data_IF_781401695833
#
_entry.id   IF_781401695833
#
_cell.length_a   1.000
_cell.length_b   1.000
_cell.length_c   1.000
_cell.angle_alpha   90.00
_cell.angle_beta   90.00
_cell.angle_gamma   90.00
#
_symmetry.space_group_name_H-M   'P 1'
#
loop_
_entity.id
_entity.type
_entity.pdbx_description
1 polymer ?
#
# COMPACT_ATOMS: atom_id res chain seq x y z
N UNK A 1 19.56 -29.45 20.97
CA UNK A 1 18.97 -28.40 21.01
C UNK A 1 19.61 -27.20 21.00
N UNK A 2 19.58 -26.79 20.07
CA UNK A 2 20.19 -25.27 19.43
C UNK A 2 20.26 -24.41 20.21
N UNK A 3 21.73 -24.14 20.98
CA UNK A 3 21.44 -23.18 21.48
C UNK A 3 21.84 -21.28 20.95
N UNK A 4 20.08 -20.96 20.67
CA UNK A 4 20.07 -19.34 20.49
C UNK A 4 20.93 -18.76 21.17
N UNK A 5 22.46 -18.29 20.64
CA UNK A 5 23.16 -17.41 21.18
C UNK A 5 22.83 -15.77 20.70
N UNK A 6 21.99 -15.34 21.66
CA UNK A 6 21.77 -14.20 21.70
C UNK A 6 22.40 -13.48 22.74
N UNK A 7 23.74 -13.29 22.09
CA UNK A 7 25.02 -12.71 23.05
C UNK A 7 26.22 -12.94 22.03
N UNK A 8 26.39 -12.43 21.11
CA UNK A 8 27.50 -12.14 20.22
C UNK A 8 28.23 -10.85 20.54
N UNK A 9 28.74 -10.65 21.66
CA UNK A 9 29.28 -9.26 21.74
C UNK A 9 30.14 -8.92 20.43
N UNK A 10 29.50 -8.10 19.62
CA UNK A 10 30.08 -7.56 18.38
C UNK A 10 31.28 -6.96 18.54
N UNK A 11 32.40 -8.29 18.39
CA UNK A 11 33.46 -7.32 18.04
C UNK A 11 33.76 -5.68 16.78
N UNK A 12 34.94 -4.98 17.65
CA UNK A 12 34.86 -3.71 16.56
C UNK A 12 35.18 -4.24 15.77
N UNK A 13 35.54 -5.08 14.98
CA UNK A 13 35.81 -5.02 13.88
C UNK A 13 34.73 -5.57 12.92
N UNK A 14 33.43 -6.42 13.41
CA UNK A 14 32.55 -6.48 12.62
C UNK A 14 31.52 -4.82 12.43
N UNK A 15 32.02 -3.82 12.45
CA UNK A 15 31.41 -2.56 12.41
C UNK A 15 32.18 -1.73 11.46
N UNK A 16 31.83 -2.06 9.78
CA UNK A 16 32.40 -1.95 8.81
C UNK A 16 31.43 -0.07 8.84
N UNK A 17 32.59 0.57 8.52
CA UNK A 17 31.80 2.15 8.11
C UNK A 17 32.04 2.40 6.29
N UNK A 18 31.22 2.45 5.92
CA UNK A 18 31.04 2.83 4.86
C UNK A 18 31.21 4.78 5.00
N UNK A 19 31.82 5.37 4.07
CA UNK A 19 32.23 6.97 3.28
C UNK A 19 31.08 7.14 2.41
N UNK A 20 29.82 7.89 2.69
CA UNK A 20 29.52 8.00 1.02
C UNK A 20 29.56 9.55 0.68
N UNK A 21 29.96 9.51 -0.74
CA UNK A 21 30.08 11.02 -1.53
C UNK A 21 28.44 11.17 -2.02
N UNK A 22 27.74 11.86 -1.68
CA UNK A 22 26.65 12.70 -1.27
C UNK A 22 26.23 13.76 -2.23
N UNK A 23 26.17 13.95 -3.54
CA UNK A 23 25.41 15.53 -4.14
C UNK A 23 25.04 16.46 -2.78
N UNK A 24 25.18 17.92 -2.90
CA UNK A 24 25.10 18.49 -1.85
C UNK A 24 22.97 18.98 -1.27
N UNK A 25 22.31 18.64 -2.83
CA UNK A 25 21.34 18.79 -2.42
C UNK A 25 20.43 17.89 -2.07
N UNK A 26 21.14 15.88 -1.90
CA UNK A 26 20.61 15.17 -1.38
C UNK A 26 20.93 14.99 -0.16
N UNK A 27 22.07 16.00 0.39
CA UNK A 27 22.50 15.90 1.71
C UNK A 27 21.47 16.83 2.78
N UNK A 28 21.37 17.83 2.14
CA UNK A 28 20.55 18.54 2.63
C UNK A 28 18.68 18.12 3.29
N UNK A 29 18.78 17.49 1.55
CA UNK A 29 17.37 16.72 1.94
C UNK A 29 17.26 15.82 3.06
N UNK A 30 18.07 14.68 3.09
CA UNK A 30 18.64 14.19 4.12
C UNK A 30 18.63 14.74 5.47
N UNK A 31 19.15 15.65 6.04
CA UNK A 31 19.15 16.56 7.22
C UNK A 31 18.02 17.17 7.34
N UNK A 32 17.26 17.68 6.41
CA UNK A 32 15.92 18.15 6.42
C UNK A 32 14.70 17.06 7.31
N UNK A 33 14.65 15.99 6.79
CA UNK A 33 14.15 14.96 6.83
C UNK A 33 14.61 14.52 8.47
N UNK A 34 15.85 14.07 9.02
CA UNK A 34 16.16 14.07 10.45
C UNK A 34 16.07 15.27 11.45
N UNK A 35 15.96 16.53 11.38
CA UNK A 35 15.50 17.44 11.63
C UNK A 35 14.12 17.67 12.11
N UNK A 36 13.25 17.04 11.21
CA UNK A 36 12.09 17.14 11.13
C UNK A 36 11.52 15.90 12.12
N UNK A 37 12.19 14.85 12.29
CA UNK A 37 11.66 13.75 12.62
C UNK A 37 12.58 13.07 13.89
N UNK A 38 13.34 14.27 14.53
CA UNK A 38 14.06 14.06 15.78
C UNK A 38 15.44 13.20 15.70
N UNK A 39 15.54 12.62 14.44
CA UNK A 39 16.50 11.67 14.16
C UNK A 39 18.29 12.14 13.94
N UNK A 40 19.05 11.35 14.46
CA UNK A 40 20.40 11.40 13.84
C UNK A 40 20.28 10.94 12.33
N UNK A 41 21.40 11.48 11.83
CA UNK A 41 21.50 11.59 9.92
C UNK A 41 22.14 10.03 9.84
N UNK A 42 22.46 9.29 10.78
CA UNK A 42 22.76 8.07 10.03
C UNK A 42 21.82 7.20 10.26
N UNK A 43 20.27 7.46 11.43
CA UNK A 43 19.18 6.66 11.64
C UNK A 43 18.19 7.40 10.53
N UNK A 44 18.45 8.41 10.25
CA UNK A 44 17.00 8.79 9.09
C UNK A 44 17.92 8.01 7.61
N UNK A 45 18.95 7.78 7.20
CA UNK A 45 19.51 7.65 6.24
C UNK A 45 18.94 5.74 6.41
N UNK A 46 19.44 5.68 7.45
CA UNK A 46 19.11 3.63 7.46
C UNK A 46 17.54 3.85 6.81
N UNK A 47 16.79 4.68 7.98
CA UNK A 47 15.42 4.49 8.00
C UNK A 47 15.19 4.84 6.14
N UNK A 48 15.31 5.85 5.38
CA UNK A 48 14.55 5.97 3.89
C UNK A 48 15.65 4.76 3.18
N UNK A 49 16.66 4.24 3.70
CA UNK A 49 17.24 3.43 2.72
C UNK A 49 16.13 2.23 3.04
N UNK A 50 15.83 1.44 4.61
CA UNK A 50 14.33 0.57 4.32
C UNK A 50 13.02 1.37 3.94
N UNK A 51 13.15 2.49 4.14
CA UNK A 51 11.69 2.87 2.98
C UNK A 51 11.11 2.82 1.79
N UNK A 52 12.77 3.04 1.05
CA UNK A 52 13.08 3.02 -0.12
C UNK A 52 13.32 1.36 -0.90
N UNK A 53 13.61 0.72 -0.01
CA UNK A 53 13.10 -1.17 -0.47
C UNK A 53 12.50 -1.32 -0.19
N UNK A 54 11.48 -1.46 1.04
CA UNK A 54 10.20 -1.57 0.90
C UNK A 54 9.32 -1.35 0.07
N UNK A 55 9.48 -0.09 -0.47
CA UNK A 55 8.68 0.59 -1.32
C UNK A 55 8.82 0.13 -3.02
N UNK A 56 9.80 -0.56 -2.58
CA UNK A 56 10.22 -1.80 -4.06
C UNK A 56 9.57 -2.86 -4.27
N UNK A 57 9.71 -3.49 -2.90
CA UNK A 57 8.91 -4.73 -2.37
C UNK A 57 7.85 -4.26 -2.81
N UNK A 58 7.10 -3.44 -2.19
CA UNK A 58 5.36 -3.37 -2.10
C UNK A 58 4.98 -2.16 -3.28
N UNK A 59 6.16 -1.72 -4.30
CA UNK A 59 5.78 -1.01 -5.20
C UNK A 59 4.71 0.50 -4.67
N UNK A 60 5.76 1.56 -4.57
CA UNK A 60 5.59 2.86 -3.91
C UNK A 60 4.24 3.23 -2.87
N UNK A 61 3.40 2.07 -2.94
CA UNK A 61 2.11 2.23 -1.63
C UNK A 61 1.98 0.52 -0.86
N UNK A 62 2.63 -0.17 -1.38
CA UNK A 62 2.26 -1.62 -0.71
C UNK A 62 1.41 -2.79 -1.54
N UNK A 63 0.08 -2.04 -2.74
CA UNK A 63 -0.81 -1.71 -3.08
C UNK A 63 -0.98 -2.07 -4.76
N UNK A 64 -1.97 -2.67 -5.17
CA UNK A 64 -1.89 -2.65 -6.85
C UNK A 64 -3.84 -2.34 -6.88
N UNK A 65 -3.79 -1.17 -7.60
CA UNK A 65 -5.16 -0.60 -8.22
C UNK A 65 -5.97 -1.34 -9.07
N UNK A 66 -7.51 -1.76 -8.94
CA UNK A 66 -7.85 -2.17 -10.07
C UNK A 66 -9.48 -1.49 -9.78
N UNK A 67 -9.66 -1.76 -11.10
CA UNK A 67 -11.66 -1.36 -11.29
C UNK A 67 -12.30 -2.60 -11.38
N UNK A 68 -13.46 -2.18 -10.63
CA UNK A 68 -14.91 -3.45 -11.11
C UNK A 68 -16.13 -2.41 -11.74
N UNK A 69 -16.87 -3.24 -12.40
CA UNK A 69 -17.91 -2.81 -12.95
C UNK A 69 -19.23 -3.45 -12.86
N UNK A 70 -20.36 -3.30 -12.18
CA UNK A 70 -21.49 -3.94 -11.57
C UNK A 70 -22.32 -3.79 -12.40
N UNK A 71 -22.88 -4.50 -13.04
CA UNK A 71 -24.19 -4.03 -14.40
C UNK A 71 -25.70 -4.06 -13.35
N UNK A 72 -26.39 -3.10 -13.11
CA UNK A 72 -26.96 -3.15 -12.54
C UNK A 72 -28.95 -2.93 -13.31
N UNK A 73 -28.39 -3.63 -14.39
CA UNK A 73 -29.72 -4.33 -15.91
C UNK A 73 -29.78 -5.83 -15.90
N UNK A 74 -28.89 -5.99 -16.25
CA UNK A 74 -28.36 -7.18 -17.25
C UNK A 74 -28.53 -8.02 -15.97
N UNK A 75 -28.02 -8.28 -15.15
CA UNK A 75 -27.60 -9.22 -13.75
C UNK A 75 -28.98 -9.34 -13.01
N UNK A 76 -30.01 -8.54 -13.16
CA UNK A 76 -30.85 -8.75 -12.34
C UNK A 76 -32.16 -8.90 -12.52
N UNK A 77 -33.53 -9.46 -11.75
CA UNK A 77 -34.85 -9.41 -11.94
C UNK A 77 -35.45 -7.87 -12.30
N UNK A 78 -36.69 -7.99 -13.35
CA UNK A 78 -37.31 -7.21 -13.47
C UNK A 78 -37.94 -6.03 -12.69
N UNK A 79 -36.94 -5.28 -11.89
CA UNK A 79 -37.36 -4.45 -10.59
C UNK A 79 -36.87 -2.99 -10.99
N UNK A 80 -37.49 -2.28 -10.15
CA UNK A 80 -36.93 -0.48 -10.37
C UNK A 80 -35.49 -0.65 -10.04
N UNK A 81 -35.08 0.28 -10.97
CA UNK A 81 -34.02 0.81 -10.75
C UNK A 81 -32.87 0.67 -9.53
N UNK A 82 -33.70 1.96 -8.49
CA UNK A 82 -32.83 2.26 -7.19
C UNK A 82 -32.89 0.84 -6.67
N UNK A 83 -33.95 -0.13 -6.24
CA UNK A 83 -33.74 -1.21 -5.79
C UNK A 83 -32.54 -2.69 -6.49
N UNK A 84 -32.55 -2.18 -7.65
CA UNK A 84 -31.04 -3.18 -8.30
C UNK A 84 -29.71 -2.04 -8.02
N UNK A 85 -30.12 -1.09 -7.51
CA UNK A 85 -28.35 -0.26 -7.27
C UNK A 85 -28.34 -0.78 -5.68
N UNK A 86 -29.16 -0.78 -5.10
CA UNK A 86 -29.31 -0.79 -3.34
C UNK A 86 -28.76 -2.30 -3.52
N UNK A 87 -28.89 -3.02 -4.24
CA UNK A 87 -28.11 -4.90 -4.24
C UNK A 87 -26.74 -4.63 -4.39
N UNK A 88 -27.02 -3.88 -5.64
CA UNK A 88 -25.14 -3.68 -6.16
C UNK A 88 -23.96 -3.29 -4.72
N UNK A 89 -24.87 -2.01 -4.00
CA UNK A 89 -24.70 -1.28 -3.19
C UNK A 89 -23.97 -2.72 -2.01
N UNK A 90 -24.97 -3.10 -1.74
CA UNK A 90 -24.70 -4.20 -0.82
C UNK A 90 -23.84 -5.13 -1.06
N UNK A 91 -23.87 -5.91 -2.16
CA UNK A 91 -22.74 -6.53 -2.47
C UNK A 91 -21.32 -6.30 -2.74
N UNK A 92 -21.04 -4.48 -3.06
CA UNK A 92 -20.09 -4.23 -2.91
C UNK A 92 -19.43 -3.78 -1.85
N UNK A 93 -20.36 -3.49 -0.68
CA UNK A 93 -20.17 -3.54 0.73
C UNK A 93 -20.04 -4.73 1.71
N UNK A 94 -20.48 -6.09 0.74
CA UNK A 94 -20.34 -7.84 1.67
C UNK A 94 -18.64 -7.64 0.87
N UNK A 95 -18.61 -7.42 -0.13
CA UNK A 95 -16.99 -7.76 -0.55
C UNK A 95 -15.81 -6.97 0.30
N UNK A 96 -16.02 -5.73 0.33
CA UNK A 96 -14.84 -4.89 1.39
C UNK A 96 -15.00 -5.34 3.02
N UNK A 97 -16.34 -5.54 3.51
CA UNK A 97 -16.28 -6.36 4.87
C UNK A 97 -15.66 -7.58 5.03
N UNK A 98 -15.38 -8.70 3.95
CA UNK A 98 -14.89 -9.84 3.64
C UNK A 98 -13.11 -9.93 3.57
N UNK A 99 -13.12 -8.71 2.70
CA UNK A 99 -11.49 -8.65 2.67
C UNK A 99 -11.11 -7.19 3.17
N UNK A 100 -10.82 -6.81 4.48
CA UNK A 100 -10.58 -5.86 5.02
C UNK A 100 -9.55 -5.26 4.94
N UNK A 101 -8.29 -5.87 4.02
CA UNK A 101 -7.27 -5.52 3.60
C UNK A 101 -7.42 -4.63 2.71
N UNK A 102 -8.72 -4.86 1.58
CA UNK A 102 -8.72 -4.06 0.62
C UNK A 102 -9.27 -2.47 0.59
N UNK A 103 -9.36 -1.32 -0.35
CA UNK A 103 -9.21 -0.11 0.51
C UNK A 103 -10.26 0.44 -0.95
N UNK A 104 -11.29 0.44 -0.43
CA UNK A 104 -12.03 1.66 -1.80
C UNK A 104 -11.53 3.10 -1.89
N UNK A 105 -11.31 3.36 -3.13
CA UNK A 105 -10.22 4.15 -3.42
C UNK A 105 -11.67 5.39 -3.94
N UNK A 106 -12.80 4.63 -4.95
CA UNK A 106 -13.63 5.87 -5.00
C UNK A 106 -14.80 5.12 -5.95
N UNK A 107 -16.30 5.40 -6.07
CA UNK A 107 -17.59 4.54 -6.52
C UNK A 107 -18.04 5.80 -7.28
N UNK A 108 -18.62 5.13 -8.54
CA UNK A 108 -19.50 6.20 -9.26
C UNK A 108 -20.78 5.19 -9.96
N UNK A 109 -21.33 6.00 -10.51
CA UNK A 109 -22.71 5.53 -10.82
C UNK A 109 -22.42 5.87 -12.43
N UNK A 110 -22.98 5.25 -13.43
CA UNK A 110 -22.20 5.22 -14.97
C UNK A 110 -23.65 5.03 -15.51
N UNK A 111 -23.90 5.87 -16.89
CA UNK A 111 -25.32 5.20 -17.91
C UNK A 111 -26.11 5.82 -16.85
N UNK A 112 -26.60 6.85 -16.59
CA UNK A 112 -27.90 7.22 -16.10
C UNK A 112 -28.42 6.35 -14.28
N UNK A 113 -27.26 5.35 -14.00
CA UNK A 113 -27.89 4.23 -12.83
C UNK A 113 -27.61 2.96 -13.11
N UNK A 114 -27.40 2.84 -14.40
CA UNK A 114 -27.34 1.20 -14.83
C UNK A 114 -26.48 0.52 -14.44
N UNK A 115 -25.13 1.15 -14.30
CA UNK A 115 -23.60 0.33 -14.03
C UNK A 115 -22.93 1.08 -13.04
N UNK A 116 -22.60 0.13 -12.24
CA UNK A 116 -21.23 0.97 -11.12
C UNK A 116 -20.00 0.83 -11.30
N UNK A 117 -19.23 1.64 -11.17
CA UNK A 117 -18.11 1.32 -11.39
C UNK A 117 -17.47 1.39 -10.30
N UNK A 118 -16.37 0.70 -9.24
CA UNK A 118 -15.60 1.24 -7.96
C UNK A 118 -14.25 1.07 -8.37
N UNK A 119 -13.16 1.48 -8.00
CA UNK A 119 -11.85 1.59 -7.39
C UNK A 119 -11.54 1.00 -6.45
N UNK A 120 -10.66 0.53 -5.99
CA UNK A 120 -10.46 -0.43 -5.11
C UNK A 120 -9.11 -0.63 -4.86
N UNK A 121 -8.06 -0.64 -4.21
CA UNK A 121 -6.67 -1.28 -3.45
C UNK A 121 -6.56 -2.36 -3.00
N UNK A 122 -5.53 -3.59 -3.50
CA UNK A 122 -5.53 -4.69 -2.44
C UNK A 122 -3.71 -4.80 -2.38
N UNK A 123 -3.66 -5.11 -1.30
CA UNK A 123 -1.88 -5.64 -1.37
C UNK A 123 -1.31 -6.21 -2.47
N UNK A 124 -0.15 -6.22 -2.55
CA UNK A 124 0.84 -6.60 -3.81
C UNK A 124 0.70 -7.89 -4.08
N UNK A 125 1.09 -8.45 -2.61
CA UNK A 125 0.85 -10.00 -2.35
C UNK A 125 -0.26 -10.84 -3.21
N UNK A 126 -1.11 -10.16 -3.31
CA UNK A 126 -2.58 -10.79 -3.72
C UNK A 126 -2.86 -10.05 -5.04
N UNK A 127 -1.75 -8.95 -5.89
CA UNK A 127 -2.00 -8.63 -6.94
C UNK A 127 -1.89 -9.88 -8.25
N UNK A 128 -2.88 -9.61 -9.51
CA UNK A 128 -2.20 -10.95 -10.52
C UNK A 128 -1.46 -9.76 -11.55
N UNK A 129 -0.83 -9.33 -11.01
CA UNK A 129 0.71 -8.34 -11.97
C UNK A 129 1.40 -8.19 -11.25
N UNK A 130 2.43 -9.55 -11.92
CA UNK A 130 4.01 -9.60 -10.90
C UNK A 130 4.75 -7.93 -11.04
#
# INVERSE_FOLDING_TARGET
MVDNKTGRAVTQDDWKRTQIRMPQDQYESLMNYAEQNNLSLNTAMIELMELGLKSKFEGKSGRSIYFNDLNCIEDYENEPLMERQIKCEKLISEFFYENPQYELINIETLNNGEKIRYWYSIPRSESFRD
#
